data_IF_038608792643
#
_entry.id   IF_038608792643
#
_cell.length_a   1.000
_cell.length_b   1.000
_cell.length_c   1.000
_cell.angle_alpha   90.00
_cell.angle_beta   90.00
_cell.angle_gamma   90.00
#
_symmetry.space_group_name_H-M   'P 1'
#
loop_
_entity.id
_entity.type
_entity.pdbx_description
1 polymer ?
#
# COMPACT_ATOMS: atom_id res chain seq x y z
N UNK A 1 -21.78 -9.37 2.03
CA UNK A 1 -20.39 -7.82 1.74
C UNK A 1 -19.76 -8.86 0.69
N UNK A 2 -20.69 -8.31 -0.21
CA UNK A 2 -20.03 -8.14 -2.05
C UNK A 2 -18.74 -7.68 -2.03
N UNK A 3 -17.55 -7.56 -2.29
CA UNK A 3 -16.50 -6.90 -2.64
C UNK A 3 -16.44 -6.90 -3.87
N UNK A 4 -16.44 -6.29 -5.02
CA UNK A 4 -16.07 -6.56 -6.31
C UNK A 4 -15.03 -5.38 -6.43
N UNK A 5 -13.47 -6.10 -6.45
CA UNK A 5 -12.48 -5.76 -6.41
C UNK A 5 -11.89 -5.97 -8.10
N UNK A 6 -11.90 -4.72 -8.55
CA UNK A 6 -11.37 -4.45 -10.15
C UNK A 6 -10.23 -4.23 -9.69
N UNK A 7 -9.22 -5.13 -9.95
CA UNK A 7 -7.54 -5.25 -10.05
C UNK A 7 -7.08 -4.64 -11.08
N UNK A 8 -7.18 -3.08 -11.16
CA UNK A 8 -6.64 -2.06 -11.94
C UNK A 8 -4.76 -2.48 -12.26
N UNK A 9 -4.29 -3.18 -12.47
CA UNK A 9 -2.68 -4.06 -12.86
C UNK A 9 -1.94 -2.63 -13.91
N UNK A 10 -1.59 -1.64 -13.22
CA UNK A 10 -1.03 -0.73 -13.64
C UNK A 10 0.28 -0.52 -13.10
N UNK A 11 1.29 -1.20 -13.16
CA UNK A 11 2.84 -0.96 -13.11
C UNK A 11 3.49 0.26 -13.41
N UNK A 12 3.21 1.57 -12.33
CA UNK A 12 3.70 2.40 -13.06
C UNK A 12 5.12 2.43 -11.94
N UNK A 13 6.76 2.93 -13.01
CA UNK A 13 7.63 3.52 -12.46
C UNK A 13 7.66 4.78 -12.19
N UNK A 14 8.72 5.31 -10.93
CA UNK A 14 8.14 6.31 -11.03
C UNK A 14 9.33 6.82 -9.97
N UNK A 15 10.17 7.63 -10.07
CA UNK A 15 11.33 8.77 -9.43
C UNK A 15 10.68 9.59 -8.33
N UNK A 16 10.48 9.36 -7.00
CA UNK A 16 10.40 10.29 -5.93
C UNK A 16 11.33 9.99 -4.17
N UNK A 17 11.12 10.90 -3.79
CA UNK A 17 11.50 10.67 -2.70
C UNK A 17 10.40 10.33 -1.52
N UNK A 18 11.13 10.01 0.12
CA UNK A 18 10.57 9.07 0.24
C UNK A 18 10.42 10.02 1.68
N UNK A 19 9.40 10.88 1.80
CA UNK A 19 9.33 11.76 2.94
C UNK A 19 8.60 11.26 4.12
N UNK A 20 8.02 10.84 4.71
CA UNK A 20 8.02 9.59 5.52
C UNK A 20 7.97 8.33 5.86
N UNK A 21 8.29 7.33 6.88
CA UNK A 21 8.03 6.07 6.83
C UNK A 21 7.88 5.57 8.34
N UNK A 22 6.47 5.04 8.71
CA UNK A 22 6.11 4.58 9.44
C UNK A 22 7.00 3.45 10.25
N UNK A 23 6.61 2.96 11.07
CA UNK A 23 7.09 1.75 12.17
C UNK A 23 6.47 0.44 11.15
N UNK A 24 6.75 -0.17 11.69
CA UNK A 24 6.23 -1.40 11.21
C UNK A 24 4.70 -1.78 11.91
N UNK A 25 3.67 -1.92 11.18
CA UNK A 25 2.29 -1.73 11.44
C UNK A 25 1.85 -3.20 11.39
N UNK A 26 1.50 -3.82 12.60
CA UNK A 26 1.26 -5.28 12.66
C UNK A 26 -0.34 -5.65 12.67
N UNK A 27 -1.24 -6.39 12.07
CA UNK A 27 -2.76 -6.24 11.87
C UNK A 27 -2.86 -7.67 12.40
N UNK A 28 -3.70 -8.21 12.97
CA UNK A 28 -4.32 -9.46 12.95
C UNK A 28 -6.03 -9.25 11.85
N UNK A 29 -6.00 -10.72 11.01
CA UNK A 29 -7.42 -10.78 10.11
C UNK A 29 -7.52 -11.95 10.15
N UNK A 30 -8.88 -12.44 9.95
CA UNK A 30 -9.41 -13.50 9.46
C UNK A 30 -9.50 -13.51 8.14
N UNK A 31 -8.74 -14.86 7.84
CA UNK A 31 -8.85 -14.57 6.36
C UNK A 31 -10.45 -15.87 6.19
N UNK A 32 -11.45 -14.88 5.04
CA UNK A 32 -12.61 -14.99 4.57
C UNK A 32 -12.50 -16.52 3.79
N UNK A 33 -11.68 -17.02 3.44
CA UNK A 33 -11.54 -18.32 2.66
C UNK A 33 -11.22 -19.78 3.44
N UNK A 34 -10.77 -19.31 4.12
CA UNK A 34 -10.15 -20.15 5.47
C UNK A 34 -10.48 -20.38 6.61
N UNK A 35 -10.80 -18.99 6.99
CA UNK A 35 -11.33 -19.03 8.52
C UNK A 35 -10.23 -19.06 9.55
N UNK A 36 -9.00 -18.84 9.35
CA UNK A 36 -7.81 -18.82 10.02
C UNK A 36 -7.44 -17.92 10.24
N UNK A 37 -6.96 -17.30 11.40
CA UNK A 37 -6.25 -16.02 12.03
C UNK A 37 -4.81 -15.59 11.33
N UNK A 38 -4.44 -14.94 10.57
CA UNK A 38 -3.41 -14.37 9.59
C UNK A 38 -3.28 -12.92 10.30
N UNK A 39 -1.88 -12.71 10.29
CA UNK A 39 -1.10 -11.66 10.62
C UNK A 39 -0.90 -10.65 9.01
N UNK A 40 -0.90 -9.52 9.00
CA UNK A 40 -0.57 -8.57 8.10
C UNK A 40 0.07 -7.51 8.37
N UNK A 41 1.84 -7.79 8.31
CA UNK A 41 2.92 -6.81 8.54
C UNK A 41 3.02 -5.51 7.77
N UNK A 42 2.89 -4.42 7.60
CA UNK A 42 3.02 -2.84 6.64
C UNK A 42 3.58 -2.33 7.20
N UNK A 43 4.23 -1.35 6.13
CA UNK A 43 5.00 -0.16 6.75
C UNK A 43 4.72 0.61 5.36
N UNK A 44 3.89 2.17 5.33
CA UNK A 44 3.20 3.25 4.89
C UNK A 44 4.84 4.04 5.12
N UNK A 45 4.49 4.47 3.67
CA UNK A 45 5.69 5.47 3.07
C UNK A 45 4.69 6.44 2.61
N UNK A 46 5.07 8.11 2.59
CA UNK A 46 4.70 9.16 1.97
C UNK A 46 5.57 9.80 0.75
N UNK A 47 5.41 9.37 -0.38
CA UNK A 47 6.30 9.35 -1.54
C UNK A 47 5.52 10.98 -2.38
N UNK A 48 7.09 11.32 -2.68
CA UNK A 48 6.05 12.20 -3.49
C UNK A 48 7.52 12.98 -4.31
N UNK A 49 7.13 13.00 -5.93
CA UNK A 49 8.26 13.36 -7.56
C UNK A 49 8.28 14.79 -7.29
N UNK A 50 8.03 15.69 -6.15
CA UNK A 50 8.00 17.31 -6.48
C UNK A 50 7.17 17.84 -6.80
N UNK A 51 5.86 17.72 -7.53
CA UNK A 51 4.70 18.20 -7.48
C UNK A 51 3.70 17.69 -6.77
N UNK A 52 3.53 15.91 -6.96
CA UNK A 52 2.17 15.52 -5.95
C UNK A 52 3.12 14.98 -4.77
N UNK A 53 1.73 14.10 -3.75
CA UNK A 53 2.52 13.16 -2.65
C UNK A 53 1.28 12.45 -2.72
N UNK A 54 1.81 10.81 -2.54
CA UNK A 54 0.77 9.61 -2.43
C UNK A 54 1.32 8.98 -1.03
N UNK A 55 0.02 8.25 -0.56
CA UNK A 55 0.67 7.19 0.17
C UNK A 55 0.82 5.88 -0.28
N UNK A 56 1.89 4.91 -0.28
CA UNK A 56 2.10 3.64 -0.48
C UNK A 56 2.07 3.13 0.71
N UNK A 57 1.67 1.51 0.64
CA UNK A 57 1.97 0.46 1.35
C UNK A 57 3.13 -0.52 0.97
N UNK A 58 3.75 -0.83 1.94
CA UNK A 58 4.88 -2.27 1.59
C UNK A 58 3.95 -3.34 2.49
N UNK A 59 3.93 -4.22 2.36
CA UNK A 59 3.61 -5.40 2.75
C UNK A 59 4.33 -6.69 3.03
N UNK A 60 3.40 -7.69 4.40
CA UNK A 60 4.28 -8.74 3.95
C UNK A 60 5.93 -8.86 4.47
N UNK A 61 6.75 -9.96 4.35
CA UNK A 61 8.25 -10.07 4.19
C UNK A 61 8.97 -8.79 4.46
N UNK A 62 8.29 -8.48 2.91
CA UNK A 62 9.20 -7.17 2.34
C UNK A 62 8.79 -5.40 3.62
N UNK A 63 7.92 -6.03 3.97
CA UNK A 63 7.61 -4.86 5.01
C UNK A 63 8.53 -4.99 6.68
N UNK A 64 8.56 -6.16 6.97
CA UNK A 64 9.27 -6.29 8.23
C UNK A 64 10.72 -6.68 7.94
N UNK A 65 11.07 -6.48 7.12
CA UNK A 65 12.44 -6.12 6.60
C UNK A 65 12.82 -4.88 5.74
N UNK A 66 12.44 -3.90 5.50
CA UNK A 66 12.09 -2.57 4.76
C UNK A 66 13.06 -1.41 5.56
N UNK A 67 14.11 -1.28 5.11
CA UNK A 67 15.14 -0.57 5.70
C UNK A 67 14.34 0.52 5.74
N UNK A 68 15.35 1.64 6.23
CA UNK A 68 14.96 3.28 6.35
C UNK A 68 15.88 3.76 5.74
N UNK A 69 14.67 5.04 4.87
CA UNK A 69 14.97 5.59 3.73
C UNK A 69 15.45 6.92 4.25
N UNK A 70 16.10 7.34 3.33
CA UNK A 70 16.61 9.05 3.85
C UNK A 70 15.83 9.83 2.87
N UNK A 71 14.74 10.93 3.61
CA UNK A 71 14.05 11.89 2.69
C UNK A 71 15.27 12.65 2.14
N UNK A 72 16.41 12.37 1.93
CA UNK A 72 17.46 13.34 1.08
C UNK A 72 17.21 12.91 -0.30
N UNK A 73 17.25 11.39 -0.33
CA UNK A 73 17.36 10.63 -1.75
C UNK A 73 16.22 10.28 -2.75
N UNK A 74 17.09 10.70 -3.42
CA UNK A 74 15.92 9.88 -4.57
C UNK A 74 15.89 8.67 -5.00
N UNK A 75 14.84 7.62 -5.01
CA UNK A 75 14.61 6.58 -5.43
C UNK A 75 13.54 6.14 -6.59
N UNK A 76 13.82 4.79 -7.59
CA UNK A 76 13.01 4.69 -8.26
C UNK A 76 12.06 3.59 -7.47
N UNK A 77 10.74 3.76 -7.71
CA UNK A 77 9.47 3.25 -6.88
C UNK A 77 8.79 2.46 -7.89
N UNK A 78 8.43 1.31 -8.04
CA UNK A 78 7.74 0.40 -8.73
C UNK A 78 6.45 0.06 -7.63
N UNK A 79 4.98 0.57 -8.65
CA UNK A 79 4.18 0.29 -7.66
C UNK A 79 3.00 -0.16 -8.51
N UNK A 80 1.75 -1.39 -7.68
CA UNK A 80 0.51 -0.99 -8.31
C UNK A 80 -0.64 -0.50 -7.63
N UNK A 81 -1.93 -0.54 -7.96
CA UNK A 81 -2.87 -0.05 -7.61
C UNK A 81 -4.04 -0.63 -7.34
N UNK A 82 -4.74 -1.16 -6.05
CA UNK A 82 -5.56 -1.44 -6.03
C UNK A 82 -6.83 -1.08 -5.60
N UNK A 83 -7.61 -0.59 -6.27
CA UNK A 83 -9.67 0.09 -5.82
C UNK A 83 -9.79 -0.96 -5.24
N UNK A 84 -10.71 -0.77 -4.51
CA UNK A 84 -11.71 -1.47 -3.78
C UNK A 84 -12.63 -1.07 -3.58
N UNK A 85 -13.87 -1.17 -3.92
CA UNK A 85 -15.16 -1.06 -3.98
C UNK A 85 -16.08 -2.29 -2.75
N UNK A 86 -16.77 -1.33 -2.31
CA UNK A 86 -18.04 -2.04 -1.29
C UNK A 86 -19.36 -1.00 -1.11
N UNK A 87 -19.93 -1.98 -0.21
CA UNK A 87 -21.23 -1.17 0.15
C UNK A 87 -21.17 -0.77 1.71
N UNK A 88 -21.36 0.07 2.22
CA UNK A 88 -21.17 0.41 3.62
C UNK A 88 -22.36 -0.48 4.48
N UNK A 89 -22.08 -0.86 5.54
CA UNK A 89 -22.74 -1.97 5.92
C UNK A 89 -24.30 -0.44 6.78
N UNK A 90 -23.68 0.49 7.40
CA UNK A 90 -24.38 2.04 8.59
C UNK A 90 -25.55 2.21 7.31
N UNK A 91 -25.07 2.81 6.22
CA UNK A 91 -25.66 3.44 4.89
C UNK A 91 -26.24 2.71 3.84
N UNK A 92 -25.24 1.48 3.20
CA UNK A 92 -25.94 1.16 2.49
C UNK A 92 -25.23 1.48 0.72
N UNK A 93 -24.33 2.67 1.08
CA UNK A 93 -23.98 3.85 -0.05
C UNK A 93 -22.61 2.80 -0.44
N UNK A 94 -22.54 3.07 -1.84
CA UNK A 94 -21.11 2.48 -2.61
C UNK A 94 -20.03 3.27 -2.31
N UNK A 95 -19.16 2.87 -1.18
CA UNK A 95 -17.51 3.15 -0.88
C UNK A 95 -16.88 2.66 -1.84
N UNK A 96 -16.09 3.30 -1.74
CA UNK A 96 -14.38 2.81 -2.67
C UNK A 96 -13.02 3.36 -1.79
N UNK A 97 -12.07 2.72 -2.01
CA UNK A 97 -10.69 2.67 -1.34
C UNK A 97 -9.75 2.40 -2.42
N UNK A 98 -8.66 3.25 -2.62
CA UNK A 98 -7.76 3.62 -3.47
C UNK A 98 -6.20 2.71 -2.74
N UNK A 99 -5.61 1.97 -2.61
CA UNK A 99 -4.31 1.72 -2.18
C UNK A 99 -3.23 1.77 -3.26
N UNK A 100 -2.31 1.74 -2.63
CA UNK A 100 -1.05 1.74 -3.68
C UNK A 100 0.24 1.17 -2.92
N UNK A 101 0.16 0.06 -3.20
CA UNK A 101 1.43 -0.75 -2.87
C UNK A 101 2.76 -0.68 -4.02
N UNK A 102 3.49 -0.33 -3.15
CA UNK A 102 4.93 -0.55 -3.48
C UNK A 102 5.88 -1.96 -3.69
N UNK A 103 5.24 -1.85 -4.54
CA UNK A 103 6.46 -3.67 -5.74
C UNK A 103 7.83 -3.51 -5.37
N UNK A 104 8.67 -2.14 -5.80
CA UNK A 104 9.99 -2.02 -5.61
C UNK A 104 10.48 -1.07 -5.07
N UNK A 105 11.53 -1.00 -4.79
CA UNK A 105 12.20 0.30 -4.50
C UNK A 105 13.85 0.37 -4.73
N UNK A 106 14.40 1.29 -5.80
CA UNK A 106 15.85 1.04 -6.15
C UNK A 106 16.51 2.32 -5.89
N UNK A 107 17.58 2.66 -5.65
CA UNK A 107 18.22 3.70 -6.07
C UNK A 107 18.53 4.10 -7.63
N UNK A 108 18.40 5.40 -7.38
CA UNK A 108 18.57 6.25 -8.84
C UNK A 108 20.29 6.07 -9.18
#
# INVERSE_FOLDING_TARGET
MIVNSKKLFKRMEATVRILNQSGLITRQYTDKKTGEQKVINSVMLKLTDGTDSFLGEITGERAVNCPKFDPQHQYKVQCSMVVREWNSQQTGEAMQATTIYVDKIGMV
#
